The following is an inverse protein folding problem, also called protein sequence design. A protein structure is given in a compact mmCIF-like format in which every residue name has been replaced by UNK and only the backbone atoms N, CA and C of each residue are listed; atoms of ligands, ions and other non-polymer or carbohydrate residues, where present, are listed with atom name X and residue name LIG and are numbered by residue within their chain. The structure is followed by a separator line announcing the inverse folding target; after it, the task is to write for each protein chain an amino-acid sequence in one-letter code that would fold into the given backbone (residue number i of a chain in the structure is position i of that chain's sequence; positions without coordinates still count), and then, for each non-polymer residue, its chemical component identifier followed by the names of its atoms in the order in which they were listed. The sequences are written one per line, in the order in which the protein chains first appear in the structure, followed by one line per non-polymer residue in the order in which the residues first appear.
data_IF_927330350391
#
_entry.id   IF_927330350391
#
_cell.length_a   1.000
_cell.length_b   1.000
_cell.length_c   1.000
_cell.angle_alpha   90.00
_cell.angle_beta   90.00
_cell.angle_gamma   90.00
#
_symmetry.space_group_name_H-M   'P 1'
#
loop_
_entity.id
_entity.type
_entity.pdbx_description
1 polymer ?
#
# COMPACT_ATOMS: atom_id res chain seq x y z
N UNK A 1 9.67 -89.31 -5.33
CA UNK A 1 9.04 -88.40 -6.27
C UNK A 1 7.40 -88.60 -4.78
N UNK A 2 7.83 -87.26 -3.77
CA UNK A 2 6.94 -86.63 -2.73
C UNK A 2 7.14 -85.33 -2.38
N UNK A 3 5.92 -84.88 -2.14
CA UNK A 3 5.46 -83.51 -1.86
C UNK A 3 6.15 -81.85 -2.55
N UNK A 4 5.09 -81.80 -3.56
CA UNK A 4 5.33 -80.64 -3.76
C UNK A 4 3.72 -79.73 -3.74
N UNK A 5 2.72 -80.24 -2.84
CA UNK A 5 1.73 -79.36 -2.78
C UNK A 5 1.47 -78.74 -1.42
N UNK A 6 2.18 -78.86 -0.21
CA UNK A 6 2.12 -78.57 0.94
C UNK A 6 2.86 -77.04 1.48
N UNK A 7 3.36 -76.63 -0.25
CA UNK A 7 4.25 -75.15 0.54
C UNK A 7 3.72 -74.16 -0.14
N UNK A 8 2.57 -75.07 -1.09
CA UNK A 8 2.04 -73.21 -1.51
C UNK A 8 0.74 -72.62 -0.89
N UNK A 9 -0.13 -73.61 0.41
CA UNK A 9 -1.25 -73.23 1.04
C UNK A 9 -0.79 -72.07 2.51
N UNK A 10 0.51 -72.65 2.83
CA UNK A 10 0.84 -71.87 3.95
C UNK A 10 1.42 -70.13 4.15
N UNK A 11 1.48 -69.61 2.34
CA UNK A 11 2.11 -68.48 2.17
C UNK A 11 1.00 -67.61 1.69
N UNK A 12 0.01 -67.90 1.48
CA UNK A 12 -1.32 -67.55 1.27
C UNK A 12 -2.09 -66.27 2.37
N UNK A 13 -2.49 -67.62 3.74
CA UNK A 13 -2.86 -67.01 4.71
C UNK A 13 -2.10 -66.31 5.80
N UNK A 14 -0.48 -65.96 5.74
CA UNK A 14 0.21 -65.13 6.29
C UNK A 14 0.15 -63.92 5.52
N UNK A 15 0.02 -63.41 3.90
CA UNK A 15 -0.41 -62.09 3.44
C UNK A 15 -1.30 -61.19 3.78
N UNK A 16 -2.61 -61.90 4.32
CA UNK A 16 -3.78 -61.11 4.21
C UNK A 16 -3.89 -60.40 5.71
N UNK A 17 -3.15 -60.89 6.79
CA UNK A 17 -2.85 -60.55 7.99
C UNK A 17 -2.08 -59.28 7.98
N UNK A 18 -1.16 -59.27 7.55
CA UNK A 18 -0.10 -57.82 7.59
C UNK A 18 -0.86 -56.74 7.41
N UNK A 19 -1.93 -56.47 6.23
CA UNK A 19 -2.68 -55.66 5.26
C UNK A 19 -3.70 -55.08 6.33
N UNK A 20 -4.14 -55.34 7.50
CA UNK A 20 -5.31 -55.32 8.35
C UNK A 20 -5.20 -53.97 9.40
N UNK A 21 -3.68 -54.19 9.56
CA UNK A 21 -3.51 -52.95 10.66
C UNK A 21 -2.31 -51.99 9.90
N UNK A 22 -2.91 -51.09 9.44
CA UNK A 22 -2.24 -49.60 9.15
C UNK A 22 -3.39 -48.61 8.22
N UNK A 23 -4.30 -48.10 9.00
CA UNK A 23 -4.23 -47.38 7.84
C UNK A 23 -5.14 -45.16 8.31
N UNK A 24 -4.85 -45.68 9.93
CA UNK A 24 -5.09 -44.15 10.59
C UNK A 24 -3.51 -43.44 10.83
N UNK A 25 -2.40 -44.07 10.68
CA UNK A 25 -1.19 -43.62 10.80
C UNK A 25 -0.78 -42.21 9.73
N UNK A 26 -0.84 -43.24 8.39
CA UNK A 26 -0.65 -42.24 6.99
C UNK A 26 -1.18 -40.74 6.70
N UNK A 27 -3.27 -40.96 7.04
CA UNK A 27 -3.77 -39.92 7.10
C UNK A 27 -3.21 -38.75 7.92
N UNK A 28 -2.86 -38.43 8.86
CA UNK A 28 -2.08 -37.38 9.81
C UNK A 28 -0.65 -37.14 9.41
N UNK A 29 0.17 -37.90 8.77
CA UNK A 29 1.31 -37.91 8.07
C UNK A 29 1.40 -37.54 6.54
N UNK A 30 0.37 -36.89 5.93
CA UNK A 30 0.03 -36.23 4.76
C UNK A 30 -0.47 -34.73 5.70
N UNK A 31 -1.26 -34.82 6.38
CA UNK A 31 -1.96 -33.37 6.66
C UNK A 31 -0.22 -32.69 7.68
N UNK A 32 0.38 -33.85 8.46
CA UNK A 32 1.36 -32.98 8.77
C UNK A 32 2.34 -32.37 7.87
N UNK A 33 2.79 -33.57 6.59
CA UNK A 33 3.49 -32.51 5.51
C UNK A 33 3.29 -31.56 4.95
N UNK A 34 1.91 -31.73 4.44
CA UNK A 34 0.93 -30.17 3.94
C UNK A 34 0.93 -29.28 5.41
N UNK A 35 0.85 -29.09 6.20
CA UNK A 35 1.26 -28.09 7.29
C UNK A 35 2.49 -27.89 7.36
N UNK A 36 3.60 -28.65 7.05
CA UNK A 36 5.03 -28.46 6.96
C UNK A 36 5.38 -27.20 5.74
N UNK A 37 4.88 -28.24 4.99
CA UNK A 37 5.02 -27.02 3.62
C UNK A 37 4.30 -25.90 3.62
N UNK A 38 3.26 -25.59 4.26
CA UNK A 38 2.49 -24.07 3.87
C UNK A 38 3.18 -23.42 5.25
N UNK A 39 4.02 -23.79 6.30
CA UNK A 39 4.92 -23.10 6.91
C UNK A 39 6.07 -22.54 7.17
N UNK A 40 6.85 -23.24 5.62
CA UNK A 40 7.99 -22.76 4.83
C UNK A 40 7.87 -21.69 3.83
N UNK A 41 6.92 -21.53 3.71
CA UNK A 41 6.18 -19.87 2.83
C UNK A 41 6.71 -18.83 3.43
N UNK A 42 8.26 -18.67 3.53
CA UNK A 42 8.30 -17.04 3.77
C UNK A 42 7.78 -16.19 3.03
N UNK A 43 6.83 -15.29 3.51
CA UNK A 43 6.67 -14.38 2.52
C UNK A 43 7.36 -13.61 2.16
N UNK A 44 7.92 -13.40 0.79
CA UNK A 44 8.73 -12.42 0.28
C UNK A 44 8.61 -10.82 0.49
N UNK A 45 9.20 -10.51 1.55
CA UNK A 45 9.45 -8.74 1.76
C UNK A 45 9.91 -7.66 0.33
N UNK A 46 9.45 -6.93 0.60
CA UNK A 46 9.84 -6.10 -0.73
C UNK A 46 9.85 -4.70 0.09
N UNK A 47 11.53 -3.88 -0.54
CA UNK A 47 12.21 -2.70 0.13
C UNK A 47 12.00 -1.66 -0.53
N UNK A 48 11.22 -0.56 0.30
CA UNK A 48 11.36 0.87 -0.88
C UNK A 48 12.57 1.91 -0.16
N UNK A 49 13.44 2.06 -0.79
CA UNK A 49 14.55 3.01 -0.84
C UNK A 49 14.43 4.38 -1.10
N UNK A 50 14.08 5.41 -0.32
CA UNK A 50 13.99 6.60 -0.64
C UNK A 50 15.18 7.51 -0.31
N UNK A 51 16.02 7.84 -1.59
CA UNK A 51 17.10 8.87 -1.00
C UNK A 51 16.70 10.27 -1.79
N UNK A 52 17.21 11.56 -1.32
CA UNK A 52 16.40 12.88 -1.01
C UNK A 52 17.65 13.44 -1.60
N UNK A 53 17.92 13.61 -2.88
CA UNK A 53 19.47 13.77 -3.54
C UNK A 53 19.63 15.52 -3.80
N UNK A 54 18.59 16.57 -3.91
CA UNK A 54 19.20 17.85 -4.35
C UNK A 54 19.10 19.27 -3.41
N UNK A 55 17.59 18.90 -2.97
CA UNK A 55 17.76 20.01 -2.11
C UNK A 55 17.00 20.26 -0.50
N UNK A 56 16.81 19.26 0.35
CA UNK A 56 15.78 19.45 1.59
C UNK A 56 16.42 19.44 2.57
N UNK A 57 16.41 20.43 3.61
CA UNK A 57 16.39 20.83 5.06
C UNK A 57 15.07 20.26 5.79
N UNK A 58 14.92 18.75 5.13
CA UNK A 58 14.02 17.84 5.75
C UNK A 58 14.51 16.62 6.40
N UNK A 59 14.63 16.50 7.60
CA UNK A 59 15.74 15.72 8.39
C UNK A 59 15.30 14.28 8.54
N UNK A 60 14.18 14.01 8.32
CA UNK A 60 13.43 12.69 8.06
C UNK A 60 11.99 12.48 7.16
N UNK A 61 11.75 12.10 6.21
CA UNK A 61 10.77 11.45 5.99
C UNK A 61 10.07 10.47 6.23
N UNK A 62 9.24 10.70 7.20
CA UNK A 62 8.20 8.91 7.71
C UNK A 62 8.14 7.92 6.60
N UNK A 63 8.35 7.50 6.28
CA UNK A 63 7.91 6.82 5.03
C UNK A 63 7.93 4.81 5.64
N UNK A 64 7.09 3.94 5.40
CA UNK A 64 7.83 2.02 5.72
C UNK A 64 8.38 1.88 4.25
N UNK A 65 9.70 1.29 4.98
CA UNK A 65 10.63 0.42 3.89
C UNK A 65 10.21 -0.89 3.39
N UNK A 66 9.71 -1.43 4.22
CA UNK A 66 9.08 -2.88 4.14
C UNK A 66 7.84 -2.93 3.58
N UNK A 67 7.54 -4.09 2.88
CA UNK A 67 6.56 -4.03 2.43
C UNK A 67 6.13 -5.71 1.76
N UNK A 68 4.86 -6.22 1.73
CA UNK A 68 4.54 -7.61 1.78
C UNK A 68 4.69 -7.62 -0.09
N UNK A 69 4.36 -6.66 -0.97
CA UNK A 69 4.22 -6.70 -2.11
C UNK A 69 4.98 -5.28 -2.87
N UNK A 70 5.18 -5.23 -3.61
CA UNK A 70 5.85 -3.90 -5.02
C UNK A 70 4.74 -3.01 -4.97
N UNK A 71 2.94 -2.93 -5.23
CA UNK A 71 2.13 -2.34 -5.37
C UNK A 71 2.31 -1.58 -3.76
N UNK A 72 2.45 -2.27 -2.89
CA UNK A 72 2.21 -1.35 -1.54
C UNK A 72 3.75 -0.84 -1.24
N UNK A 73 4.30 -0.85 -1.89
CA UNK A 73 5.96 0.24 -2.03
C UNK A 73 5.71 1.32 -3.02
N UNK A 74 4.90 1.29 -4.29
CA UNK A 74 4.44 2.25 -4.96
C UNK A 74 3.39 2.60 -4.38
N UNK A 75 2.27 2.38 -4.02
CA UNK A 75 1.52 3.50 -3.07
C UNK A 75 2.24 4.25 -1.90
N UNK A 76 3.28 3.36 -1.29
CA UNK A 76 3.94 4.42 -0.29
C UNK A 76 5.11 5.36 -0.33
N UNK A 77 5.73 5.00 -1.88
CA UNK A 77 5.96 6.15 -2.90
C UNK A 77 4.99 7.61 -2.95
N UNK A 78 3.91 6.98 -3.62
CA UNK A 78 2.98 7.76 -3.72
C UNK A 78 2.68 8.92 -2.25
N UNK A 79 2.47 8.04 -1.38
CA UNK A 79 2.00 8.51 -0.24
C UNK A 79 3.08 9.66 0.03
N UNK A 80 4.22 9.41 -0.19
CA UNK A 80 5.58 10.71 -0.06
C UNK A 80 5.69 11.88 -0.86
N UNK A 81 5.02 11.73 -1.89
CA UNK A 81 5.14 12.79 -3.05
C UNK A 81 3.92 13.35 -2.52
N UNK A 82 2.86 13.33 -2.26
CA UNK A 82 1.69 13.65 -2.09
C UNK A 82 1.70 14.34 -1.04
N UNK A 83 2.46 14.23 0.03
CA UNK A 83 3.44 14.81 1.41
C UNK A 83 4.04 16.24 1.15
N UNK A 84 4.61 15.60 0.08
CA UNK A 84 5.30 17.12 -0.71
C UNK A 84 4.63 18.25 -0.89
N UNK A 85 3.69 17.82 -1.86
CA UNK A 85 2.78 18.21 -2.56
C UNK A 85 1.86 19.13 -1.56
N UNK A 86 1.38 18.32 -0.56
CA UNK A 86 0.42 19.47 0.50
C UNK A 86 1.33 19.98 1.44
N UNK A 87 2.93 20.06 1.46
CA UNK A 87 3.65 20.53 1.87
C UNK A 87 4.05 22.17 0.79
N UNK A 88 3.41 22.30 -0.29
CA UNK A 88 3.54 23.09 -1.26
C UNK A 88 4.90 22.94 -2.29
N UNK A 89 5.53 21.69 -2.28
CA UNK A 89 6.27 21.26 -3.09
C UNK A 89 5.59 21.01 -4.45
N UNK A 90 4.78 21.45 -4.91
CA UNK A 90 3.88 20.86 -6.35
C UNK A 90 4.53 20.15 -7.38
N UNK A 91 5.79 20.35 -7.94
CA UNK A 91 6.58 19.62 -8.45
C UNK A 91 7.54 18.63 -7.94
N UNK A 92 6.70 18.34 -6.91
CA UNK A 92 7.76 16.90 -6.47
C UNK A 92 7.65 16.14 -7.26
N UNK A 93 8.33 14.83 -7.70
CA UNK A 93 8.52 14.11 -8.16
C UNK A 93 9.80 13.02 -7.86
N UNK A 94 9.37 11.65 -8.69
CA UNK A 94 10.58 10.95 -8.73
C UNK A 94 11.52 10.70 -9.61
N UNK A 95 12.81 11.26 -9.51
CA UNK A 95 13.36 11.68 -10.94
C UNK A 95 13.99 9.94 -11.23
N UNK A 96 14.67 9.35 -10.12
CA UNK A 96 15.33 8.03 -10.70
C UNK A 96 14.60 6.89 -9.81
N UNK A 97 14.19 5.72 -11.01
CA UNK A 97 13.47 4.53 -9.98
C UNK A 97 14.46 3.45 -10.97
N UNK A 98 14.85 2.67 -9.70
CA UNK A 98 15.81 1.31 -9.73
C UNK A 98 14.74 0.63 -9.34
N UNK A 99 14.60 -0.87 -9.58
CA UNK A 99 13.96 -1.36 -9.70
C UNK A 99 14.98 -2.82 -9.31
N UNK A 100 15.18 -3.59 -8.36
CA UNK A 100 15.59 -4.72 -8.16
C UNK A 100 14.27 -6.09 -8.46
N UNK A 101 14.17 -7.36 -7.89
CA UNK A 101 13.23 -8.29 -7.76
C UNK A 101 12.78 -8.19 -6.37
N UNK A 102 13.29 -7.62 -5.54
CA UNK A 102 13.06 -7.53 -4.01
C UNK A 102 12.88 -5.72 -3.69
N UNK A 103 13.49 -4.98 -4.33
CA UNK A 103 13.25 -3.54 -4.14
C UNK A 103 12.99 -2.28 -5.14
N UNK A 104 12.79 -1.47 -4.73
CA UNK A 104 12.71 0.47 -5.49
C UNK A 104 13.46 0.68 -4.91
N UNK A 105 14.49 1.56 -5.48
CA UNK A 105 15.36 2.42 -4.81
C UNK A 105 14.97 3.63 -5.61
N UNK A 106 14.33 4.66 -5.38
CA UNK A 106 14.00 5.89 -5.85
C UNK A 106 14.76 7.70 -5.77
N UNK A 107 15.52 7.85 -5.86
CA UNK A 107 15.99 9.53 -6.18
C UNK A 107 14.31 10.40 -6.32
N UNK A 108 13.91 10.89 -5.04
CA UNK A 108 12.81 11.93 -5.30
C UNK A 108 13.43 13.39 -5.26
N UNK A 109 13.20 14.30 -6.10
CA UNK A 109 13.55 15.83 -6.62
C UNK A 109 12.01 16.45 -6.18
N UNK A 110 11.80 17.17 -4.86
CA UNK A 110 10.44 18.14 -4.54
C UNK A 110 10.74 19.16 -5.49
N UNK A 111 11.86 19.50 -5.77
CA UNK A 111 11.60 21.10 -6.51
C UNK A 111 11.81 21.83 -5.35
N UNK A 112 11.30 23.54 -6.09
CA UNK A 112 10.80 24.59 -5.01
C UNK A 112 9.76 24.66 -4.71
N UNK A 113 9.46 25.18 -3.30
CA UNK A 113 8.42 25.22 -2.12
C UNK A 113 7.72 26.54 -2.83
N UNK A 114 6.25 26.20 -3.78
CA UNK A 114 5.49 27.40 -4.05
C UNK A 114 4.65 28.14 -2.95
N UNK A 115 4.39 29.56 -3.56
CA UNK A 115 3.84 30.15 -2.81
C UNK A 115 2.50 30.32 -3.63
N UNK A 116 1.56 31.03 -2.54
CA UNK A 116 0.80 31.34 -3.59
C UNK A 116 0.35 32.81 -4.16
N UNK A 117 0.58 32.69 -5.48
CA UNK A 117 0.74 34.22 -6.08
C UNK A 117 -0.76 34.69 -5.69
N UNK A 118 -1.59 35.26 -5.74
CA UNK A 118 -2.46 35.78 -5.37
C UNK A 118 -4.40 34.92 -5.65
N UNK A 119 -5.15 34.87 -4.59
CA UNK A 119 -6.15 33.91 -4.46
C UNK A 119 -7.29 34.78 -4.55
N UNK A 120 -7.79 35.41 -5.55
CA UNK A 120 -8.82 36.53 -5.64
C UNK A 120 -10.65 35.84 -5.71
N UNK A 121 -11.05 36.51 -4.51
CA UNK A 121 -12.69 36.14 -4.44
C UNK A 121 -13.39 35.60 -5.89
N UNK A 122 -13.00 36.86 -6.50
CA UNK A 122 -14.00 36.80 -8.36
C UNK A 122 -15.35 36.73 -8.19
N UNK A 123 -16.43 35.94 -8.55
CA UNK A 123 -17.68 36.31 -8.87
C UNK A 123 -18.38 35.97 -7.48
N UNK A 124 -17.94 35.24 -6.31
CA UNK A 124 -18.08 34.94 -5.13
C UNK A 124 -19.13 35.70 -4.24
N UNK A 125 -19.93 35.86 -4.17
CA UNK A 125 -20.63 37.16 -3.48
C UNK A 125 -19.69 37.45 -1.79
N UNK A 126 -19.27 38.19 -1.19
CA UNK A 126 -18.61 38.78 -0.04
C UNK A 126 -19.25 37.83 1.39
N UNK A 127 -20.93 37.94 1.61
CA UNK A 127 -21.37 37.62 2.22
C UNK A 127 -21.24 35.95 2.63
N UNK A 128 -21.17 35.16 1.44
CA UNK A 128 -20.96 33.67 1.27
C UNK A 128 -19.31 33.41 1.72
N UNK A 129 -18.69 34.19 0.88
CA UNK A 129 -16.85 34.31 1.53
C UNK A 129 -16.75 34.17 2.86
N UNK A 130 -17.51 35.18 3.35
CA UNK A 130 -16.90 34.98 5.18
C UNK A 130 -17.81 33.70 5.50
N UNK A 131 -18.77 33.65 5.38
CA UNK A 131 -19.33 31.99 5.69
C UNK A 131 -18.80 30.84 5.37
N UNK A 132 -18.39 30.55 4.54
CA UNK A 132 -17.04 29.46 4.17
C UNK A 132 -15.85 29.98 4.39
N UNK A 133 -15.44 30.67 5.45
CA UNK A 133 -14.46 30.94 6.07
C UNK A 133 -12.93 31.70 5.04
N UNK A 134 -13.47 32.21 3.74
CA UNK A 134 -12.37 32.59 2.81
C UNK A 134 -12.04 33.70 3.31
N UNK A 135 -10.78 34.08 3.06
CA UNK A 135 -10.02 35.24 3.15
C UNK A 135 -8.89 35.78 1.98
N UNK A 136 -8.67 36.65 1.48
CA UNK A 136 -7.87 36.60 0.35
C UNK A 136 -6.21 36.23 0.96
N UNK A 137 -6.54 37.21 2.47
CA UNK A 137 -5.51 37.69 3.47
C UNK A 137 -5.04 36.34 4.02
N UNK A 138 -5.61 35.11 3.82
CA UNK A 138 -5.05 33.93 4.12
C UNK A 138 -4.11 33.31 3.07
N UNK A 139 -4.32 33.76 2.02
CA UNK A 139 -3.58 32.90 1.05
C UNK A 139 -2.25 33.62 0.66
N UNK A 140 -2.25 34.80 1.01
CA UNK A 140 -1.08 35.88 0.53
C UNK A 140 0.03 35.41 0.93
N UNK A 141 1.14 35.57 0.15
CA UNK A 141 2.36 35.07 0.47
C UNK A 141 2.79 33.58 1.33
N UNK A 142 1.35 33.11 1.69
CA UNK A 142 1.84 31.51 2.23
C UNK A 142 2.05 30.83 1.70
N UNK A 143 2.88 29.60 1.76
CA UNK A 143 3.48 28.12 1.19
C UNK A 143 1.78 27.76 0.92
N UNK A 144 2.16 27.28 -0.86
CA UNK A 144 0.70 26.18 -1.32
C UNK A 144 0.46 25.50 -0.14
N UNK A 145 -0.52 24.88 0.09
CA UNK A 145 -1.23 23.71 0.30
C UNK A 145 -2.35 23.16 -0.21
N UNK A 146 -2.08 21.68 -0.74
CA UNK A 146 -2.60 20.94 -1.45
C UNK A 146 -4.17 20.94 -0.68
N UNK A 147 -4.50 20.60 0.64
CA UNK A 147 -5.19 19.98 2.02
C UNK A 147 -6.11 21.33 1.45
N UNK A 148 -5.42 22.70 1.74
CA UNK A 148 -6.19 24.02 1.99
C UNK A 148 -6.74 24.66 0.68
N UNK A 149 -6.70 23.95 -0.85
CA UNK A 149 -7.53 23.69 -1.92
C UNK A 149 -8.73 22.82 -2.04
N UNK A 150 -8.18 21.63 -1.47
CA UNK A 150 -9.31 20.22 -1.34
C UNK A 150 -10.60 21.04 -0.59
N UNK A 151 -9.96 21.57 0.79
CA UNK A 151 -11.30 22.13 1.62
C UNK A 151 -11.71 23.12 1.33
N UNK A 152 -11.37 24.32 0.51
CA UNK A 152 -11.67 25.48 -0.24
C UNK A 152 -13.25 24.74 -1.15
N UNK A 153 -12.89 24.19 -1.44
CA UNK A 153 -13.61 22.92 -2.77
C UNK A 153 -14.61 22.10 -2.36
N UNK A 154 -14.54 21.70 -1.21
CA UNK A 154 -15.65 21.07 -0.52
C UNK A 154 -16.73 22.19 0.25
N UNK A 155 -15.52 22.60 1.03
CA UNK A 155 -16.90 23.69 1.25
C UNK A 155 -18.12 24.52 0.72
N UNK A 156 -17.07 25.24 -0.27
CA UNK A 156 -17.91 25.62 -1.82
C UNK A 156 -19.00 24.77 -1.82
N UNK A 157 -18.69 23.86 -2.67
CA UNK A 157 -19.37 22.65 -3.45
C UNK A 157 -20.64 22.46 -2.39
N UNK A 158 -20.50 22.19 -0.83
CA UNK A 158 -21.48 21.88 0.20
C UNK A 158 -22.21 23.15 0.33
N UNK A 159 -21.51 24.31 0.27
CA UNK A 159 -22.75 25.54 0.08
C UNK A 159 -23.82 24.92 -0.80
N UNK A 160 -23.33 25.40 -1.91
CA UNK A 160 -24.39 25.22 -3.21
C UNK A 160 -25.11 24.10 -3.27
N UNK A 161 -24.81 22.54 -2.62
CA UNK A 161 -25.76 22.01 -2.67
C UNK A 161 -26.73 22.64 -1.64
N UNK A 162 -26.63 23.26 -0.29
CA UNK A 162 -27.30 23.56 0.82
C UNK A 162 -28.36 24.57 0.09
N UNK A 163 -28.07 25.66 -0.77
CA UNK A 163 -28.35 26.23 -1.08
C UNK A 163 -29.42 26.05 -2.40
N UNK A 164 -29.27 24.97 -2.91
CA UNK A 164 -30.12 24.01 -4.28
C UNK A 164 -31.16 23.82 -3.37
N UNK A 165 -31.16 22.79 -2.50
CA UNK A 165 -32.49 22.22 -1.44
C UNK A 165 -33.16 23.21 -0.48
N UNK A 166 -33.05 24.70 -0.63
CA UNK A 166 -33.42 25.65 0.11
C UNK A 166 -34.60 25.99 -0.57
N UNK A 167 -34.60 25.90 -1.96
CA UNK A 167 -35.18 26.57 -3.30
C UNK A 167 -36.17 25.62 -3.65
N UNK A 168 -36.14 24.46 -3.46
CA UNK A 168 -37.11 23.63 -3.72
C UNK A 168 -38.12 23.27 -3.04
#
# INVERSE_FOLDING_TARGET
MLNLSSKYTKNKHQRYIQYTILPSLNKYHYTCVFLVLFLLNKAQTFDLKITNEKQLRFKSINYKKHHSKKSLAINELNNVITYFENKGYLLAQADTIEQNSNSLSVSINSGNQLKWAQLKLGNLNPSLASKIGFSEKLYLQKPFSGKQITQLKETSLFYFWIRKERHN
#
